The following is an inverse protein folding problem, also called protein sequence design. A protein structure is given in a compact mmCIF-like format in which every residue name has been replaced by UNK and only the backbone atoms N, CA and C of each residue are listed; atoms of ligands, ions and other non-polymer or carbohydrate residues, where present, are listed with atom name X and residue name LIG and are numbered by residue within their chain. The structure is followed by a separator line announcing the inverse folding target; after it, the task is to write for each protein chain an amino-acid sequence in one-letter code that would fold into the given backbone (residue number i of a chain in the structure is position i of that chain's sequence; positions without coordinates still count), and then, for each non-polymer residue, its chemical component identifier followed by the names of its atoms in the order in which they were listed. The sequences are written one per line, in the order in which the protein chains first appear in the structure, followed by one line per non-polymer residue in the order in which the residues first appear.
data_IF_627251858470
#
_entry.id   IF_627251858470
#
_cell.length_a   1.000
_cell.length_b   1.000
_cell.length_c   1.000
_cell.angle_alpha   90.00
_cell.angle_beta   90.00
_cell.angle_gamma   90.00
#
_symmetry.space_group_name_H-M   'P 1'
#
loop_
_entity.id
_entity.type
_entity.pdbx_description
1 polymer ?
#
# COMPACT_ATOMS: atom_id res chain seq x y z
N UNK A 1 -4.75 -15.89 -14.81
CA UNK A 1 -5.01 -16.45 -13.10
C UNK A 1 -5.12 -15.16 -12.43
N UNK A 2 -6.21 -15.22 -11.58
CA UNK A 2 -6.10 -14.39 -10.56
C UNK A 2 -5.33 -13.64 -9.82
N UNK A 3 -4.41 -12.72 -9.32
CA UNK A 3 -3.77 -12.61 -8.87
C UNK A 3 -4.18 -12.96 -6.69
N UNK A 4 -3.57 -13.80 -6.52
CA UNK A 4 -4.13 -14.05 -4.47
C UNK A 4 -4.10 -12.68 -4.50
N UNK A 5 -4.99 -12.40 -2.96
CA UNK A 5 -4.52 -11.35 -1.97
C UNK A 5 -3.35 -10.51 -1.88
N UNK A 6 -2.34 -11.99 -1.03
CA UNK A 6 -1.23 -11.90 -0.83
C UNK A 6 -0.44 -11.04 -2.21
N UNK A 7 -0.66 -11.40 -3.16
CA UNK A 7 0.35 -10.90 -4.35
C UNK A 7 0.00 -9.07 -4.52
N UNK A 8 -1.33 -8.77 -4.22
CA UNK A 8 -2.06 -7.64 -5.01
C UNK A 8 -1.84 -6.94 -3.37
N UNK A 9 -1.68 -7.33 -1.79
CA UNK A 9 -0.84 -6.47 -0.84
C UNK A 9 0.25 -5.92 -1.04
N UNK A 10 1.34 -7.52 -1.50
CA UNK A 10 2.90 -7.12 -1.58
C UNK A 10 3.02 -5.82 -2.48
N UNK A 11 2.48 -6.10 -4.17
CA UNK A 11 2.37 -5.22 -4.76
C UNK A 11 1.97 -3.46 -4.38
N UNK A 12 1.21 -3.58 -3.48
CA UNK A 12 0.58 -2.22 -2.93
C UNK A 12 1.73 -1.82 -2.01
N UNK A 13 1.95 -2.22 -1.00
CA UNK A 13 3.02 -1.85 -0.22
C UNK A 13 4.12 -1.50 -1.08
N UNK A 14 4.49 -2.64 -1.94
CA UNK A 14 5.76 -1.79 -2.68
C UNK A 14 5.30 -0.51 -3.25
N UNK A 15 4.42 -0.40 -3.97
CA UNK A 15 4.07 1.05 -5.00
C UNK A 15 4.03 2.06 -3.62
N UNK A 16 3.48 1.83 -2.83
CA UNK A 16 3.36 2.45 -1.55
C UNK A 16 4.57 3.55 -1.06
N UNK A 17 5.38 2.39 -0.72
CA UNK A 17 6.87 3.05 -0.18
C UNK A 17 7.75 3.20 -1.41
N UNK A 18 7.52 3.01 -2.86
CA UNK A 18 8.18 4.01 -3.79
C UNK A 18 7.78 5.21 -3.81
N UNK A 19 6.43 5.25 -4.16
CA UNK A 19 5.62 6.56 -3.91
C UNK A 19 5.93 7.50 -2.45
N UNK A 20 6.10 6.98 -1.69
CA UNK A 20 6.62 7.63 -0.27
C UNK A 20 8.48 8.46 -0.17
N UNK A 21 9.24 7.12 -1.46
CA UNK A 21 10.18 7.83 -1.99
C UNK A 21 11.69 6.61 -0.83
N UNK A 22 11.15 5.87 -0.51
CA UNK A 22 12.06 5.00 -0.12
C UNK A 22 12.65 5.27 1.83
N UNK A 23 13.88 4.83 2.09
CA UNK A 23 14.17 5.30 3.45
C UNK A 23 13.94 4.24 4.68
N UNK A 24 13.74 5.18 5.96
CA UNK A 24 12.99 4.43 7.03
C UNK A 24 11.70 4.52 6.82
N UNK A 25 11.13 3.27 6.80
CA UNK A 25 9.32 3.17 6.64
C UNK A 25 8.83 2.76 7.82
N UNK A 26 7.53 2.58 8.27
CA UNK A 26 6.62 2.29 9.12
C UNK A 26 5.63 1.63 8.31
N UNK A 27 5.19 0.24 7.89
CA UNK A 27 4.23 -0.12 7.31
C UNK A 27 3.13 -0.98 8.17
N UNK A 28 1.99 -0.26 8.15
CA UNK A 28 0.92 -0.72 9.05
C UNK A 28 0.12 -1.89 8.46
N UNK A 29 -0.36 -2.75 8.64
CA UNK A 29 -1.24 -3.96 8.00
C UNK A 29 -2.53 -3.99 9.22
N UNK A 30 -3.20 -4.90 8.49
CA UNK A 30 -3.93 -6.00 9.60
C UNK A 30 -3.38 -7.20 10.45
N UNK A 31 -3.74 -7.28 11.70
CA UNK A 31 -3.40 -8.47 12.31
C UNK A 31 -3.25 -10.07 11.77
N UNK A 32 -4.64 -9.94 10.56
CA UNK A 32 -3.73 -11.34 9.56
C UNK A 32 -3.08 -11.08 8.58
N UNK A 33 -2.99 -9.68 8.18
CA UNK A 33 -1.67 -9.57 7.01
C UNK A 33 -0.43 -9.80 7.40
N UNK A 34 0.18 -9.50 8.77
CA UNK A 34 1.17 -9.36 9.19
C UNK A 34 2.18 -10.67 8.44
N UNK A 35 1.72 -11.39 8.80
CA UNK A 35 2.86 -13.06 8.33
C UNK A 35 3.12 -12.90 6.48
N UNK A 36 2.03 -12.32 6.17
CA UNK A 36 2.13 -12.10 4.49
C UNK A 36 3.44 -11.26 4.65
N UNK A 37 3.38 -10.01 5.28
CA UNK A 37 3.89 -8.57 4.82
C UNK A 37 5.26 -8.95 5.42
N UNK A 38 5.59 -9.45 6.59
CA UNK A 38 6.53 -9.91 6.95
C UNK A 38 7.44 -11.08 6.08
N UNK A 39 6.92 -12.00 5.91
CA UNK A 39 7.77 -12.28 4.89
C UNK A 39 8.45 -11.65 3.42
N UNK A 40 7.37 -10.86 2.76
CA UNK A 40 7.53 -10.44 1.76
C UNK A 40 8.40 -9.00 1.70
N UNK A 41 8.85 -9.02 3.57
CA UNK A 41 9.21 -7.29 3.63
C UNK A 41 10.91 -7.07 2.91
N UNK A 42 11.69 -8.00 2.98
CA UNK A 42 12.65 -8.37 2.45
C UNK A 42 12.79 -8.14 1.20
N UNK A 43 11.89 -8.37 0.03
CA UNK A 43 11.95 -8.41 -1.00
C UNK A 43 11.45 -6.81 -1.62
N UNK A 44 10.38 -6.59 -0.63
CA UNK A 44 9.91 -5.04 -1.09
C UNK A 44 11.16 -4.17 -0.59
N UNK A 45 11.62 -4.28 0.27
CA UNK A 45 12.96 -3.08 0.76
C UNK A 45 14.47 -3.29 -0.56
N UNK A 46 14.33 -4.58 -1.44
CA UNK A 46 15.55 -4.41 -1.92
C UNK A 46 14.96 -3.69 -3.33
N UNK A 47 13.46 -3.94 -3.66
CA UNK A 47 12.80 -3.58 -4.84
C UNK A 47 12.53 -2.25 -4.74
N UNK A 48 12.55 -1.29 -3.46
CA UNK A 48 12.44 -0.07 -3.52
C UNK A 48 13.30 0.44 -3.66
N UNK A 49 14.59 0.08 -2.77
CA UNK A 49 16.15 0.03 -2.79
C UNK A 49 16.22 0.54 -4.40
N UNK A 50 16.03 -0.55 -5.42
CA UNK A 50 16.28 -0.64 -6.44
C UNK A 50 15.72 0.66 -7.11
N UNK A 51 14.12 1.20 -7.19
CA UNK A 51 13.43 1.93 -7.35
C UNK A 51 14.05 3.53 -7.00
N UNK A 52 14.30 3.74 -5.89
CA UNK A 52 14.22 4.72 -5.33
C UNK A 52 16.01 5.26 -5.24
N UNK A 53 17.29 4.10 -5.53
CA UNK A 53 18.22 4.39 -5.03
C UNK A 53 18.50 4.78 -4.02
N UNK A 54 17.66 4.66 -2.82
CA UNK A 54 17.81 5.15 -1.17
C UNK A 54 17.76 3.62 -0.32
N UNK A 55 18.69 3.49 0.50
CA UNK A 55 18.54 2.59 1.27
C UNK A 55 17.33 2.51 2.08
N UNK A 56 16.68 1.30 2.09
CA UNK A 56 15.27 1.26 2.76
C UNK A 56 14.71 -0.21 4.09
N UNK A 57 14.80 1.06 4.93
CA UNK A 57 14.76 -0.17 6.05
C UNK A 57 12.64 -0.07 6.35
N UNK A 58 12.08 -0.97 6.12
CA UNK A 58 10.58 -1.65 6.45
C UNK A 58 10.93 -2.33 7.88
N UNK A 59 10.31 -1.32 8.66
CA UNK A 59 9.31 -1.98 10.17
C UNK A 59 7.83 -2.17 9.67
N UNK A 60 7.38 -3.33 10.01
CA UNK A 60 5.89 -3.90 10.16
C UNK A 60 5.72 -3.91 11.54
N UNK A 61 4.27 -3.53 11.18
CA UNK A 61 3.65 -3.12 12.59
C UNK A 61 2.09 -3.12 12.88
N UNK A 62 1.69 -3.65 13.40
CA UNK A 62 -0.21 -4.15 13.37
C UNK A 62 -1.40 -3.07 13.84
N UNK A 63 -2.25 -2.61 13.17
CA UNK A 63 -3.14 -1.90 13.86
C UNK A 63 -4.74 -2.17 13.14
N UNK A 64 -5.91 -1.66 13.72
CA UNK A 64 -6.99 -1.83 13.52
C UNK A 64 -7.53 -1.32 12.41
N UNK A 65 -6.73 -1.74 11.13
CA UNK A 65 -7.39 -1.32 9.83
C UNK A 65 -7.83 -2.16 8.82
N UNK A 66 -8.58 -1.68 7.67
CA UNK A 66 -8.90 -2.88 6.80
C UNK A 66 -8.08 -3.20 5.88
N UNK A 67 -8.57 -4.11 5.02
CA UNK A 67 -7.39 -4.58 4.00
C UNK A 67 -6.41 -3.54 3.23
N UNK A 68 -5.82 -3.85 3.14
CA UNK A 68 -4.58 -2.68 2.33
C UNK A 68 -3.58 -2.29 3.40
N UNK A 69 -2.69 -1.40 3.25
CA UNK A 69 -1.58 -1.21 3.78
C UNK A 69 -1.53 0.65 4.08
N UNK A 70 -1.03 1.07 4.59
CA UNK A 70 -0.71 2.47 5.45
C UNK A 70 0.78 2.53 5.48
N UNK A 71 1.26 3.51 4.86
CA UNK A 71 3.01 3.41 5.17
C UNK A 71 3.23 5.24 5.87
N UNK A 72 4.15 5.25 6.46
CA UNK A 72 4.20 6.17 7.46
C UNK A 72 5.78 5.96 7.32
N UNK A 73 6.67 7.41 6.77
CA UNK A 73 8.04 7.86 7.00
C UNK A 73 8.44 8.19 8.53
N UNK A 74 9.44 7.55 8.82
CA UNK A 74 10.29 7.58 10.08
C UNK A 74 9.90 8.92 10.85
N UNK A 75 10.03 9.87 10.14
CA UNK A 75 10.04 11.33 10.47
C UNK A 75 8.57 11.41 10.76
N UNK A 76 7.48 10.71 10.81
CA UNK A 76 6.02 11.27 11.11
C UNK A 76 5.44 11.93 10.20
N UNK A 77 5.68 12.86 9.04
CA UNK A 77 5.76 14.35 8.41
C UNK A 77 5.14 13.61 6.94
N UNK A 78 4.66 12.40 6.92
CA UNK A 78 4.36 11.85 5.77
C UNK A 78 3.78 10.39 5.76
N UNK A 79 2.65 10.44 5.52
CA UNK A 79 2.05 9.09 5.43
C UNK A 79 1.08 8.90 4.23
N UNK A 80 0.91 8.05 3.71
CA UNK A 80 0.05 7.51 2.80
C UNK A 80 -0.85 6.11 2.87
N UNK A 81 -2.14 6.66 2.81
CA UNK A 81 -2.75 5.43 3.14
C UNK A 81 -3.79 4.62 1.96
N UNK A 82 -2.79 3.95 1.60
CA UNK A 82 -3.09 2.79 0.67
C UNK A 82 -4.39 2.09 0.72
N UNK A 83 -5.24 1.79 1.43
CA UNK A 83 -6.07 1.14 1.95
C UNK A 83 -7.30 0.82 0.97
N UNK A 84 -7.71 -0.46 0.57
CA UNK A 84 -8.88 -0.44 -0.58
C UNK A 84 -9.62 0.56 -0.12
N UNK A 85 -10.10 0.53 1.29
CA UNK A 85 -11.77 1.46 1.14
C UNK A 85 -10.66 3.30 0.75
N UNK A 86 -9.55 3.63 1.23
CA UNK A 86 -9.09 5.09 1.05
C UNK A 86 -9.37 5.00 -0.82
N UNK A 87 -8.43 4.26 -1.17
CA UNK A 87 -8.70 3.91 -2.72
C UNK A 87 -9.95 4.32 -3.22
N UNK A 88 -10.78 3.44 -2.89
CA UNK A 88 -12.23 3.77 -3.69
C UNK A 88 -13.15 4.76 -3.50
N UNK A 89 -12.72 5.21 -2.04
CA UNK A 89 -13.13 6.31 -1.96
C UNK A 89 -12.51 7.55 -2.83
N UNK A 90 -11.29 7.70 -2.99
CA UNK A 90 -10.64 8.52 -3.85
C UNK A 90 -11.05 8.33 -5.21
N UNK A 91 -11.47 7.05 -5.47
CA UNK A 91 -11.97 6.88 -7.05
C UNK A 91 -13.45 7.03 -7.43
N UNK A 92 -14.33 6.98 -6.10
CA UNK A 92 -16.55 7.25 -6.18
C UNK A 92 -16.39 8.44 -6.72
N UNK A 93 -16.06 9.19 -7.30
CA UNK A 93 -16.36 11.04 -7.74
C UNK A 93 -16.15 10.44 -9.34
N UNK A 94 -15.22 9.88 -9.55
CA UNK A 94 -14.91 10.18 -11.26
C UNK A 94 -15.87 8.68 -11.44
N UNK A 95 -15.77 7.33 -10.76
CA UNK A 95 -16.74 6.21 -11.29
C UNK A 95 -18.03 6.63 -11.38
N UNK A 96 -18.34 7.54 -10.58
CA UNK A 96 -20.18 7.95 -10.66
C UNK A 96 -20.62 8.59 -11.61
N UNK A 97 -19.85 9.46 -11.97
CA UNK A 97 -19.92 10.23 -13.68
C UNK A 97 -20.11 9.01 -14.35
N UNK A 98 -18.72 8.22 -14.44
CA UNK A 98 -18.61 7.02 -15.73
C UNK A 98 -19.68 5.74 -15.43
N UNK A 99 -20.33 5.95 -14.46
CA UNK A 99 -21.06 5.14 -14.10
C UNK A 99 -22.99 5.39 -14.87
N UNK A 100 -22.87 6.72 -14.64
CA UNK A 100 -24.42 7.45 -14.53
C UNK A 100 -24.13 7.28 -16.38
N UNK A 101 -23.08 8.00 -17.12
CA UNK A 101 -22.98 8.04 -18.70
C UNK A 101 -23.11 6.74 -18.98
N UNK A 102 -22.73 5.59 -18.53
CA UNK A 102 -23.29 4.24 -19.06
C UNK A 102 -24.41 3.40 -19.20
N UNK A 103 -24.70 3.78 -17.86
CA UNK A 103 -26.18 3.54 -17.60
C UNK A 103 -27.70 4.41 -17.98
N UNK A 104 -27.69 5.14 -18.03
CA UNK A 104 -28.73 6.45 -18.49
C UNK A 104 -28.12 7.29 -19.74
N UNK A 105 -27.39 7.64 -20.89
CA UNK A 105 -27.15 7.69 -21.44
C UNK A 105 -28.06 6.59 -22.80
#
# INVERSE_FOLDING_TARGET
AGKGYADVLTALTRDTCIELGGGELEVIVRDADEKVISKAAKAIEKEVKAATSVDTKISVSTDAIGPGVIVKGKSGKVEIDSTFKNRLELLRPSLRLKVAEALFT
#
